data_IF_923862381772
#
_entry.id   IF_923862381772
#
_cell.length_a   1.000
_cell.length_b   1.000
_cell.length_c   1.000
_cell.angle_alpha   90.00
_cell.angle_beta   90.00
_cell.angle_gamma   90.00
#
_symmetry.space_group_name_H-M   'P 1'
#
loop_
_entity.id
_entity.type
_entity.pdbx_description
1 polymer ?
#
# COMPACT_ATOMS: atom_id res chain seq x y z
N UNK A 1 13.71 24.02 -39.92
CA UNK A 1 14.04 25.15 -39.52
C UNK A 1 14.30 25.45 -38.70
N UNK A 2 15.64 25.48 -38.07
CA UNK A 2 16.32 25.34 -37.03
C UNK A 2 17.54 26.70 -37.48
N UNK A 3 17.50 27.44 -38.10
CA UNK A 3 18.55 28.08 -38.65
C UNK A 3 17.91 29.81 -38.60
N UNK A 4 18.78 29.86 -37.01
CA UNK A 4 18.50 31.56 -36.39
C UNK A 4 18.33 31.41 -34.89
N UNK A 5 18.55 30.11 -34.56
CA UNK A 5 18.38 30.33 -32.91
C UNK A 5 19.75 30.07 -32.28
N UNK A 6 20.43 30.63 -31.34
CA UNK A 6 21.16 30.84 -30.69
C UNK A 6 22.14 29.11 -30.15
N UNK A 7 23.08 28.66 -30.35
CA UNK A 7 24.02 27.03 -30.00
C UNK A 7 23.27 26.87 -29.04
N UNK A 8 22.84 27.28 -27.85
CA UNK A 8 22.38 27.23 -26.29
C UNK A 8 21.01 27.18 -26.64
N UNK A 9 19.75 27.47 -27.41
CA UNK A 9 18.37 27.69 -27.58
C UNK A 9 18.48 26.24 -28.67
N UNK A 10 19.36 25.73 -29.54
CA UNK A 10 19.28 24.18 -30.26
C UNK A 10 19.52 23.19 -29.55
N UNK A 11 20.54 23.70 -28.45
CA UNK A 11 20.31 22.65 -27.14
C UNK A 11 19.13 22.12 -25.99
N UNK A 12 18.95 22.80 -25.77
CA UNK A 12 17.26 23.23 -24.89
C UNK A 12 16.61 22.30 -26.01
N UNK A 13 16.41 22.92 -26.75
CA UNK A 13 15.39 22.14 -28.02
C UNK A 13 16.06 20.70 -28.43
N UNK A 14 16.68 20.28 -28.57
CA UNK A 14 17.65 18.63 -28.66
C UNK A 14 17.54 18.06 -26.95
N UNK A 15 17.48 18.92 -26.22
CA UNK A 15 17.22 18.58 -24.81
C UNK A 15 15.85 18.02 -24.34
N UNK A 16 14.87 18.65 -24.64
CA UNK A 16 13.50 18.96 -24.85
C UNK A 16 12.87 17.42 -25.55
N UNK A 17 13.39 17.64 -26.78
CA UNK A 17 12.46 16.49 -27.67
C UNK A 17 13.12 15.44 -27.36
N UNK A 18 14.28 15.05 -26.92
CA UNK A 18 14.96 13.51 -26.73
C UNK A 18 13.85 13.09 -25.67
N UNK A 19 14.28 13.95 -24.12
CA UNK A 19 13.78 13.51 -22.97
C UNK A 19 12.29 13.53 -22.98
N UNK A 20 10.95 14.38 -24.09
CA UNK A 20 9.68 14.38 -24.19
C UNK A 20 9.45 12.74 -24.05
N UNK A 21 9.57 11.77 -24.60
CA UNK A 21 9.79 10.74 -24.05
C UNK A 21 9.34 9.73 -22.44
N UNK A 22 10.62 10.43 -21.93
CA UNK A 22 11.22 10.20 -20.92
C UNK A 22 10.12 10.73 -19.86
N UNK A 23 9.54 11.99 -20.13
CA UNK A 23 8.84 12.99 -19.21
C UNK A 23 8.38 12.05 -18.28
N UNK A 24 8.29 12.25 -16.81
CA UNK A 24 8.28 11.84 -15.76
C UNK A 24 6.21 11.91 -15.38
N UNK A 25 5.79 12.80 -16.04
CA UNK A 25 4.15 13.30 -15.55
C UNK A 25 3.65 12.39 -16.92
N UNK A 26 4.09 12.13 -18.13
CA UNK A 26 4.21 11.14 -19.13
C UNK A 26 4.25 9.55 -18.57
N UNK A 27 5.07 9.42 -18.12
CA UNK A 27 5.50 7.74 -17.67
C UNK A 27 4.24 7.40 -16.18
N UNK A 28 4.51 7.51 -15.52
CA UNK A 28 3.46 7.87 -14.00
C UNK A 28 2.01 7.48 -13.81
N UNK A 29 1.65 8.11 -14.90
CA UNK A 29 0.09 8.59 -14.49
C UNK A 29 -1.20 7.96 -15.46
N UNK A 30 -0.59 7.60 -16.49
CA UNK A 30 -1.32 7.30 -17.52
C UNK A 30 -2.22 6.07 -17.57
N UNK A 31 -1.86 5.34 -16.71
CA UNK A 31 -2.58 3.89 -16.66
C UNK A 31 -4.11 3.72 -16.29
N UNK A 32 -5.23 3.82 -16.60
CA UNK A 32 -6.43 3.79 -16.27
C UNK A 32 -6.70 3.14 -14.87
N UNK A 33 -6.52 4.19 -13.80
CA UNK A 33 -6.88 3.50 -12.79
C UNK A 33 -8.63 2.62 -12.75
N UNK A 34 -8.52 1.04 -12.41
CA UNK A 34 -9.86 0.22 -12.16
C UNK A 34 -10.50 1.28 -11.32
N UNK A 35 -11.72 1.78 -11.96
CA UNK A 35 -12.86 2.63 -11.19
C UNK A 35 -13.90 1.57 -11.59
N UNK A 36 -14.25 0.91 -9.70
CA UNK A 36 -15.59 -0.18 -9.97
C UNK A 36 -14.87 -0.82 -9.08
N UNK A 37 -15.88 -1.93 -8.49
CA UNK A 37 -15.49 -3.28 -7.37
C UNK A 37 -14.30 -4.09 -8.25
N UNK A 38 -13.44 -3.95 -7.50
CA UNK A 38 -12.21 -5.03 -7.74
C UNK A 38 -12.83 -6.44 -7.86
N UNK A 39 -12.21 -7.30 -9.00
CA UNK A 39 -12.71 -8.56 -9.48
C UNK A 39 -12.83 -9.46 -8.43
N UNK A 40 -13.21 -10.88 -8.41
CA UNK A 40 -13.65 -11.93 -6.83
C UNK A 40 -12.33 -12.34 -6.49
N UNK A 41 -11.13 -12.41 -7.17
CA UNK A 41 -9.81 -13.01 -6.99
C UNK A 41 -8.95 -11.72 -6.85
N UNK A 42 -9.29 -10.59 -6.65
CA UNK A 42 -8.37 -9.56 -5.65
C UNK A 42 -8.17 -9.36 -4.38
N UNK A 43 -6.89 -9.73 -3.97
CA UNK A 43 -6.79 -9.82 -2.42
C UNK A 43 -6.01 -8.04 -1.86
N UNK A 44 -6.87 -7.36 -1.19
CA UNK A 44 -6.03 -6.35 -1.02
C UNK A 44 -5.05 -6.40 0.15
N UNK A 45 -3.69 -5.85 -0.19
CA UNK A 45 -2.54 -6.03 0.11
C UNK A 45 -2.52 -5.66 1.70
N UNK A 46 -3.27 -4.35 1.93
CA UNK A 46 -3.47 -3.89 3.23
C UNK A 46 -4.21 -4.63 4.47
N UNK A 47 -5.66 -5.06 3.96
CA UNK A 47 -6.57 -5.74 5.07
C UNK A 47 -6.45 -6.82 4.56
N UNK A 48 -5.94 -7.79 3.52
CA UNK A 48 -5.94 -8.90 2.95
C UNK A 48 -7.60 -9.88 2.73
N UNK A 49 -8.49 -8.93 2.74
CA UNK A 49 -9.90 -9.17 2.32
C UNK A 49 -9.72 -9.20 0.95
N UNK A 50 -10.48 -9.99 0.12
CA UNK A 50 -10.99 -10.36 -1.39
C UNK A 50 -11.96 -9.96 -1.75
N UNK A 51 -12.31 -9.05 -3.12
CA UNK A 51 -13.38 -8.79 -3.91
C UNK A 51 -14.01 -7.88 -3.56
N UNK A 52 -13.90 -7.14 -1.88
CA UNK A 52 -14.59 -5.90 -1.62
C UNK A 52 -14.66 -4.63 -1.74
N UNK A 53 -12.67 -4.15 -1.78
CA UNK A 53 -11.79 -2.85 -2.29
C UNK A 53 -11.04 -2.94 -2.77
N UNK A 54 -10.68 -1.63 -3.49
CA UNK A 54 -9.09 -1.71 -4.22
C UNK A 54 -8.43 -1.38 -2.77
N UNK A 55 -6.54 -1.50 -2.89
CA UNK A 55 -5.59 -1.03 -1.80
C UNK A 55 -5.56 0.29 -1.69
N UNK A 56 -6.28 1.15 -2.22
CA UNK A 56 -6.35 2.56 -2.18
C UNK A 56 -7.36 2.70 -1.51
N UNK A 57 -8.85 2.65 -1.20
CA UNK A 57 -10.05 2.37 -0.96
C UNK A 57 -9.97 1.74 0.38
N UNK A 58 -8.69 0.97 0.71
CA UNK A 58 -8.90 0.09 1.95
C UNK A 58 -9.41 0.81 2.94
N UNK A 59 -10.55 0.62 3.93
CA UNK A 59 -11.24 1.32 5.11
C UNK A 59 -9.69 1.50 6.13
N UNK A 60 -8.93 1.20 6.12
CA UNK A 60 -7.48 0.81 6.90
C UNK A 60 -7.65 -0.74 7.55
N UNK A 61 -6.99 -0.63 8.20
CA UNK A 61 -6.76 -1.99 9.16
C UNK A 61 -7.34 -1.51 10.43
N UNK A 62 -8.70 -1.11 10.78
CA UNK A 62 -8.88 -0.76 12.16
C UNK A 62 -8.70 -1.99 13.29
N UNK A 63 -8.15 -1.41 14.54
CA UNK A 63 -8.40 -2.21 15.72
C UNK A 63 -9.97 -2.27 16.47
N UNK A 64 -10.04 -2.97 17.31
CA UNK A 64 -11.07 -3.54 18.38
C UNK A 64 -11.57 -2.28 18.38
N UNK A 65 -10.97 -0.98 18.29
CA UNK A 65 -11.72 0.41 19.20
C UNK A 65 -11.83 1.12 18.01
N UNK A 66 -11.74 0.92 16.93
CA UNK A 66 -12.78 1.88 15.65
C UNK A 66 -11.05 2.90 15.33
N UNK A 67 -9.90 2.84 15.61
CA UNK A 67 -8.69 3.60 15.19
C UNK A 67 -8.24 2.87 13.92
N UNK A 68 -8.05 3.88 12.94
CA UNK A 68 -7.16 3.44 11.81
C UNK A 68 -5.53 3.20 11.43
N UNK A 69 -5.29 1.97 11.95
CA UNK A 69 -3.86 1.49 12.00
C UNK A 69 -3.09 1.27 10.67
N UNK A 70 -2.22 1.79 10.68
CA UNK A 70 -0.73 2.15 9.47
C UNK A 70 -0.28 0.58 9.57
N UNK A 71 -0.79 0.12 8.43
CA UNK A 71 0.02 -1.46 7.98
C UNK A 71 0.78 -1.77 8.37
N UNK A 72 1.93 -1.15 8.10
CA UNK A 72 3.36 -0.61 7.49
C UNK A 72 3.68 -1.35 9.45
N UNK A 73 2.89 -0.67 10.31
CA UNK A 73 2.98 -0.53 11.95
C UNK A 73 2.54 -1.84 12.30
N UNK A 74 1.27 -2.40 11.75
CA UNK A 74 0.92 -3.68 12.49
C UNK A 74 1.94 -5.11 12.26
N UNK A 75 2.14 -5.70 13.75
CA UNK A 75 2.72 -6.52 14.00
C UNK A 75 1.98 -7.76 13.63
N UNK A 76 2.08 -8.66 12.41
CA UNK A 76 0.65 -9.54 12.41
C UNK A 76 2.09 -11.06 12.66
N UNK A 77 1.37 -12.01 13.43
CA UNK A 77 1.76 -13.49 13.64
C UNK A 77 2.15 -13.91 12.31
N UNK A 78 3.26 -13.75 11.79
CA UNK A 78 3.80 -14.99 10.71
C UNK A 78 4.11 -15.80 11.08
N UNK A 79 3.76 -17.22 10.64
CA UNK A 79 4.97 -18.07 11.44
C UNK A 79 4.39 -18.88 12.76
N UNK A 80 3.70 -17.89 13.88
CA UNK A 80 2.98 -18.37 15.23
C UNK A 80 1.81 -19.46 14.96
N UNK A 81 2.11 -20.65 15.08
CA UNK A 81 0.52 -21.11 15.52
C UNK A 81 -0.52 -20.53 16.44
N UNK A 82 -2.16 -20.76 16.07
CA UNK A 82 -2.97 -19.85 17.17
C UNK A 82 -3.16 -20.58 17.72
N UNK A 83 -2.38 -21.87 18.48
CA UNK A 83 -2.23 -22.19 19.71
C UNK A 83 -1.50 -21.56 20.58
N UNK A 84 -0.83 -21.25 20.21
CA UNK A 84 0.46 -20.51 21.30
C UNK A 84 -0.06 -18.85 21.11
N UNK A 85 -1.03 -18.56 20.64
CA UNK A 85 -1.39 -16.49 20.91
C UNK A 85 -2.84 -16.92 21.72
N UNK A 86 -2.19 -16.23 22.95
CA UNK A 86 -3.40 -15.62 24.02
C UNK A 86 -4.13 -14.19 23.12
N UNK A 87 -5.54 -14.36 22.73
CA UNK A 87 -6.40 -13.56 22.41
C UNK A 87 -6.58 -12.77 23.76
N UNK A 88 -6.46 -11.32 23.26
CA UNK A 88 -7.06 -10.26 24.45
C UNK A 88 -7.52 -9.18 23.96
N UNK A 89 -9.02 -8.73 24.46
CA UNK A 89 -9.51 -7.36 24.08
C UNK A 89 -8.84 -6.06 23.39
N UNK A 90 -7.87 -5.95 25.11
CA UNK A 90 -7.56 -4.44 24.80
C UNK A 90 -5.62 -4.62 24.74
N UNK A 91 -5.08 -3.68 23.71
CA UNK A 91 -3.76 -3.18 22.60
C UNK A 91 -2.91 -3.60 23.94
N UNK A 92 -2.30 -4.09 24.27
CA UNK A 92 -0.64 -4.86 24.97
C UNK A 92 0.68 -4.27 24.28
N UNK A 93 1.13 -3.75 24.69
CA UNK A 93 2.47 -3.57 24.30
C UNK A 93 3.38 -4.95 23.46
N UNK A 94 3.55 -5.09 22.19
CA UNK A 94 4.54 -5.85 21.79
C UNK A 94 3.01 -7.35 21.68
N UNK A 95 1.80 -6.89 21.14
CA UNK A 95 0.76 -7.53 21.40
C UNK A 95 0.65 -7.54 19.46
N UNK A 96 0.51 -8.61 18.61
CA UNK A 96 0.18 -8.86 17.10
C UNK A 96 -2.04 -8.64 17.03
N UNK A 97 -1.59 -8.29 15.79
CA UNK A 97 -2.88 -8.19 15.59
C UNK A 97 -3.54 -9.08 14.63
N UNK A 98 -4.43 -9.68 15.01
CA UNK A 98 -4.98 -10.45 14.20
C UNK A 98 -6.29 -10.38 12.92
N UNK A 99 -6.98 -11.18 12.45
CA UNK A 99 -7.64 -10.64 11.00
C UNK A 99 -8.88 -10.11 11.27
N UNK A 100 -9.57 -10.51 12.87
CA UNK A 100 -10.62 -10.16 13.41
C UNK A 100 -10.39 -9.17 14.22
N UNK A 101 -9.31 -7.90 14.27
CA UNK A 101 -9.19 -6.75 14.85
C UNK A 101 -9.05 -6.69 16.32
N UNK A 102 -8.98 -8.22 16.83
CA UNK A 102 -8.00 -9.02 18.29
C UNK A 102 -6.46 -8.50 18.36
N UNK A 103 -6.50 -8.17 19.91
CA UNK A 103 -4.65 -7.94 19.94
C UNK A 103 -4.70 -9.82 19.96
N UNK A 104 -3.24 -10.20 19.90
CA UNK A 104 -2.93 -11.67 20.85
C UNK A 104 -1.77 -11.22 21.21
N UNK A 105 -0.96 -11.90 22.50
CA UNK A 105 0.58 -11.70 22.76
C UNK A 105 0.85 -13.45 22.52
N UNK A 106 2.07 -14.09 22.72
CA UNK A 106 2.76 -15.40 22.15
C UNK A 106 2.58 -15.79 24.41
N UNK A 107 2.29 -16.61 24.31
CA UNK A 107 2.06 -17.54 25.33
C UNK A 107 3.53 -17.63 25.75
N UNK A 108 4.36 -17.44 26.58
CA UNK A 108 5.75 -17.88 27.35
C UNK A 108 5.05 -19.18 27.99
N UNK A 109 5.13 -19.95 27.61
CA UNK A 109 5.01 -21.41 28.67
C UNK A 109 6.46 -21.86 29.27
N UNK A 110 6.25 -21.57 30.54
CA UNK A 110 7.82 -21.57 31.25
C UNK A 110 8.67 -22.70 31.16
#
# INVERSE_FOLDING_TARGET
MMEGLTEDEKLDFIIRQSTQKYDSVRFRSQQPRPDGPPPAGYTCNRCRVSGQHWARQCPGLTDCSGNRLDPARVQRPSGIPSDFLQILPTKVDGAYLMKDGRYAVPKMDA
#
